data_IF_788551107328
#
_entry.id   IF_788551107328
#
_cell.length_a   1.000
_cell.length_b   1.000
_cell.length_c   1.000
_cell.angle_alpha   90.00
_cell.angle_beta   90.00
_cell.angle_gamma   90.00
#
_symmetry.space_group_name_H-M   'P 1'
#
loop_
_entity.id
_entity.type
_entity.pdbx_description
1 polymer ?
#
# COMPACT_ATOMS: atom_id res chain seq x y z
N UNK A 1 25.90 0.26 3.18
CA UNK A 1 24.36 0.74 3.16
C UNK A 1 23.46 -0.08 2.66
N UNK A 2 23.93 -0.79 1.46
CA UNK A 2 22.84 -1.77 0.76
C UNK A 2 22.97 -3.08 1.16
N UNK A 3 23.68 -3.97 2.05
CA UNK A 3 23.85 -4.95 2.59
C UNK A 3 23.03 -4.85 3.82
N UNK A 4 23.38 -3.61 4.58
CA UNK A 4 22.34 -3.73 6.10
C UNK A 4 20.81 -3.70 5.91
N UNK A 5 20.06 -2.71 4.39
CA UNK A 5 19.43 -2.92 4.07
C UNK A 5 18.48 -4.37 3.74
N UNK A 6 19.53 -5.02 3.25
CA UNK A 6 19.33 -6.26 2.40
C UNK A 6 19.00 -7.76 3.68
N UNK A 7 19.55 -7.42 4.93
CA UNK A 7 19.81 -8.01 5.71
C UNK A 7 18.60 -7.38 7.15
N UNK A 8 17.86 -6.56 6.90
CA UNK A 8 16.63 -6.05 7.72
C UNK A 8 15.62 -6.47 6.32
N UNK A 9 15.35 -6.31 5.28
CA UNK A 9 14.50 -6.57 4.53
C UNK A 9 14.61 -8.64 5.00
N UNK A 10 15.47 -8.92 4.78
CA UNK A 10 15.41 -10.75 5.08
C UNK A 10 14.52 -11.18 6.56
N UNK A 11 15.50 -10.31 7.33
CA UNK A 11 14.47 -10.22 9.27
C UNK A 11 13.19 -10.13 9.03
N UNK A 12 12.76 -9.32 8.46
CA UNK A 12 11.41 -9.17 8.22
C UNK A 12 10.50 -9.91 7.71
N UNK A 13 11.17 -10.60 6.31
CA UNK A 13 10.38 -11.62 5.63
C UNK A 13 10.52 -13.17 6.52
N UNK A 14 11.83 -13.07 7.44
CA UNK A 14 11.69 -14.49 8.15
C UNK A 14 10.47 -14.27 9.19
N UNK A 15 9.83 -13.46 9.40
CA UNK A 15 8.85 -13.08 10.78
C UNK A 15 7.67 -14.28 10.15
N UNK A 16 7.13 -15.19 11.19
CA UNK A 16 6.00 -16.20 10.64
C UNK A 16 4.79 -15.98 10.01
N UNK A 17 4.62 -14.70 10.31
CA UNK A 17 3.18 -14.33 9.90
C UNK A 17 3.39 -14.30 8.17
N UNK A 18 5.05 -13.10 8.32
CA UNK A 18 4.81 -12.66 6.53
C UNK A 18 5.44 -14.59 5.40
N UNK A 19 5.70 -15.00 6.04
CA UNK A 19 6.03 -16.85 5.25
C UNK A 19 4.60 -17.16 5.08
N UNK A 20 3.24 -16.93 6.44
CA UNK A 20 2.47 -17.31 6.36
C UNK A 20 1.57 -16.61 5.15
N UNK A 21 2.04 -15.20 4.58
CA UNK A 21 1.01 -14.46 4.08
C UNK A 21 1.84 -14.68 2.46
N UNK A 22 2.77 -15.18 2.13
CA UNK A 22 3.55 -15.48 1.48
C UNK A 22 3.10 -17.04 1.09
N UNK A 23 3.13 -18.01 1.88
CA UNK A 23 2.33 -19.52 1.95
C UNK A 23 1.27 -19.05 0.82
N UNK A 24 0.03 -18.52 1.52
CA UNK A 24 -0.83 -18.36 0.97
C UNK A 24 -0.91 -17.74 -0.06
N UNK A 25 -0.35 -16.70 -0.83
CA UNK A 25 -0.61 -15.80 -1.76
C UNK A 25 0.14 -16.83 -3.29
N UNK A 26 1.20 -18.37 -2.55
CA UNK A 26 1.50 -19.08 -3.65
C UNK A 26 0.64 -19.82 -3.66
N UNK A 27 -0.34 -19.99 -2.61
CA UNK A 27 -1.69 -21.59 -2.86
C UNK A 27 -2.57 -20.61 -3.17
N UNK A 28 -2.99 -19.22 -3.68
CA UNK A 28 -3.78 -18.53 -4.33
C UNK A 28 -3.50 -18.15 -5.81
N UNK A 29 -2.45 -18.19 -5.91
CA UNK A 29 -1.80 -18.21 -7.21
C UNK A 29 -1.47 -19.33 -8.64
N UNK A 30 -1.47 -20.32 -7.40
CA UNK A 30 -1.65 -21.82 -7.80
C UNK A 30 -3.06 -22.56 -8.59
N UNK A 31 -3.70 -21.74 -7.54
CA UNK A 31 -5.21 -22.31 -7.61
C UNK A 31 -6.07 -21.18 -8.74
N UNK A 32 -5.79 -20.27 -8.73
CA UNK A 32 -6.33 -19.01 -9.52
C UNK A 32 -5.95 -18.65 -10.47
N UNK A 33 -4.50 -19.03 -10.80
CA UNK A 33 -3.10 -18.37 -12.07
C UNK A 33 -3.21 -19.68 -12.38
N UNK A 34 -2.14 -20.62 -12.56
CA UNK A 34 -1.40 -21.54 -13.18
C UNK A 34 -1.72 -22.84 -13.91
N UNK A 35 -3.19 -22.95 -12.59
CA UNK A 35 -4.31 -24.36 -13.11
C UNK A 35 -4.97 -24.06 -13.75
N UNK A 36 -5.52 -22.92 -13.65
CA UNK A 36 -6.83 -22.47 -14.33
C UNK A 36 -6.87 -21.00 -15.12
N UNK A 37 -5.83 -20.47 -14.92
CA UNK A 37 -5.74 -19.12 -16.58
C UNK A 37 -5.68 -20.09 -17.73
N UNK A 38 -6.87 -19.39 -18.22
CA UNK A 38 -8.13 -20.29 -19.50
C UNK A 38 -8.73 -18.71 -20.21
N UNK A 39 -9.37 -18.83 -21.00
CA UNK A 39 -10.28 -17.89 -21.61
C UNK A 39 -11.88 -18.00 -21.11
N UNK A 40 -12.12 -18.59 -19.89
CA UNK A 40 -13.45 -19.01 -19.72
C UNK A 40 -14.90 -18.27 -20.59
N UNK A 41 -15.76 -18.56 -20.81
CA UNK A 41 -16.77 -17.49 -21.74
C UNK A 41 -17.56 -16.90 -20.34
N UNK A 42 -17.34 -15.52 -20.39
CA UNK A 42 -18.69 -14.47 -19.91
C UNK A 42 -19.22 -15.51 -19.01
N UNK A 43 -19.90 -15.08 -17.88
CA UNK A 43 -20.58 -16.17 -17.18
C UNK A 43 -20.91 -17.35 -16.74
N UNK A 44 -19.69 -17.84 -17.63
CA UNK A 44 -19.31 -19.70 -17.64
C UNK A 44 -19.25 -19.93 -15.76
N UNK A 45 -19.30 -21.53 -15.93
CA UNK A 45 -18.97 -21.68 -14.36
C UNK A 45 -17.64 -21.40 -13.95
N UNK A 46 -16.66 -21.35 -15.24
CA UNK A 46 -14.59 -21.13 -15.00
C UNK A 46 -14.91 -19.31 -14.59
N UNK A 47 -15.62 -18.66 -15.28
CA UNK A 47 -15.83 -16.95 -15.02
C UNK A 47 -16.33 -17.06 -13.60
N UNK A 48 -17.21 -17.41 -13.32
CA UNK A 48 -17.64 -17.17 -11.75
C UNK A 48 -16.71 -17.85 -11.13
N UNK A 49 -16.01 -18.64 -10.98
CA UNK A 49 -15.05 -19.65 -9.77
C UNK A 49 -13.82 -18.29 -10.16
N UNK A 50 -13.41 -17.70 -11.03
CA UNK A 50 -12.37 -16.73 -11.04
C UNK A 50 -12.90 -15.67 -10.40
N UNK A 51 -14.15 -15.07 -11.07
CA UNK A 51 -14.74 -13.81 -9.93
C UNK A 51 -14.80 -14.28 -8.66
N UNK A 52 -15.21 -15.51 -8.23
CA UNK A 52 -14.38 -15.39 -6.51
C UNK A 52 -13.36 -15.54 -5.70
N UNK A 53 -12.35 -15.71 -7.17
CA UNK A 53 -11.05 -15.32 -6.84
C UNK A 53 -10.67 -14.20 -6.69
N UNK A 54 -11.37 -13.55 -7.39
CA UNK A 54 -10.77 -11.75 -7.39
C UNK A 54 -11.65 -11.19 -6.14
N UNK A 55 -12.57 -11.70 -5.70
CA UNK A 55 -13.14 -11.22 -4.29
C UNK A 55 -12.57 -11.32 -2.99
N UNK A 56 -11.89 -12.76 -3.25
CA UNK A 56 -11.14 -13.38 -2.31
C UNK A 56 -10.20 -12.60 -2.07
N UNK A 57 -9.33 -12.78 -3.40
CA UNK A 57 -8.03 -11.78 -3.24
C UNK A 57 -8.28 -10.44 -2.33
N UNK A 58 -9.39 -9.54 -2.93
CA UNK A 58 -9.47 -8.52 -2.79
C UNK A 58 -9.56 -8.15 -0.97
N UNK A 59 -10.15 -9.05 -0.37
CA UNK A 59 -10.57 -9.38 1.16
C UNK A 59 -9.24 -9.72 1.74
N UNK A 60 -8.33 -11.23 1.09
CA UNK A 60 -7.15 -11.28 1.80
C UNK A 60 -6.52 -10.25 1.96
N UNK A 61 -5.77 -9.51 0.45
CA UNK A 61 -5.14 -8.82 0.46
C UNK A 61 -5.15 -7.28 1.41
N UNK A 62 -6.66 -6.86 1.50
CA UNK A 62 -6.72 -6.24 2.41
C UNK A 62 -6.61 -5.91 4.01
N UNK A 63 -6.53 -7.59 4.67
CA UNK A 63 -5.93 -7.62 5.66
C UNK A 63 -4.89 -7.49 5.80
N UNK A 64 -3.71 -8.03 5.08
CA UNK A 64 -2.36 -8.17 4.71
C UNK A 64 -2.04 -6.99 4.66
N UNK A 65 -2.38 -5.91 4.29
CA UNK A 65 -2.13 -4.38 3.72
C UNK A 65 -2.70 -3.80 5.24
N UNK A 66 -3.36 -4.09 5.80
CA UNK A 66 -3.88 -3.53 7.13
C UNK A 66 -2.64 -4.14 8.37
N UNK A 67 -2.89 -5.72 8.44
CA UNK A 67 -0.99 -5.76 9.38
C UNK A 67 -0.04 -5.39 8.70
N UNK A 68 0.37 -5.21 7.43
CA UNK A 68 1.54 -4.13 7.32
C UNK A 68 1.83 -2.26 7.70
N UNK A 69 0.53 -2.18 7.55
CA UNK A 69 0.48 -1.00 8.19
C UNK A 69 0.86 -0.52 9.57
N UNK A 70 0.13 -1.41 9.72
CA UNK A 70 0.13 -1.60 11.67
C UNK A 70 1.46 -1.94 12.09
N UNK A 71 2.10 -2.78 11.28
CA UNK A 71 3.12 -3.13 11.79
C UNK A 71 4.65 -2.14 11.47
N UNK A 72 4.44 -2.10 9.89
CA UNK A 72 5.68 -1.13 9.57
C UNK A 72 5.63 0.13 9.31
N UNK A 73 4.11 0.69 9.32
CA UNK A 73 3.82 2.32 9.11
C UNK A 73 2.92 2.36 10.68
N UNK A 74 3.39 2.15 11.82
CA UNK A 74 2.55 2.89 12.58
C UNK A 74 1.98 4.13 13.11
N UNK A 75 3.51 4.97 12.90
CA UNK A 75 2.88 6.40 12.89
C UNK A 75 1.59 7.07 11.91
N UNK A 76 1.92 5.85 10.29
CA UNK A 76 0.75 6.30 9.61
C UNK A 76 -0.81 5.78 10.01
N UNK A 77 -0.77 4.79 10.80
CA UNK A 77 -1.80 3.76 11.21
C UNK A 77 -2.51 4.93 11.89
N UNK A 78 -1.66 5.51 13.08
CA UNK A 78 -2.16 6.60 14.39
C UNK A 78 -2.78 7.55 13.61
N UNK A 79 -1.54 8.02 12.75
CA UNK A 79 -2.07 10.24 12.38
C UNK A 79 -3.36 9.84 11.58
N UNK A 80 -3.24 8.81 10.40
CA UNK A 80 -4.39 9.12 8.67
C UNK A 80 -5.77 9.47 9.19
N UNK A 81 -6.02 8.68 10.27
CA UNK A 81 -7.03 8.48 10.93
C UNK A 81 -7.91 7.41 10.06
N UNK A 82 -8.70 6.35 10.60
CA UNK A 82 -9.10 5.12 9.96
C UNK A 82 -10.44 4.58 8.87
N UNK A 83 -10.69 6.01 8.91
CA UNK A 83 -11.56 5.77 7.15
C UNK A 83 -10.62 6.00 6.22
N UNK A 84 -9.64 6.76 6.33
CA UNK A 84 -8.54 7.51 5.50
C UNK A 84 -7.72 6.03 5.38
N UNK A 85 -7.22 5.40 6.04
CA UNK A 85 -6.53 3.89 6.31
C UNK A 85 -7.45 2.85 5.47
N UNK A 86 -8.76 2.51 5.82
CA UNK A 86 -9.63 2.11 5.27
C UNK A 86 -9.90 2.27 3.18
N UNK A 87 -10.18 3.77 3.07
CA UNK A 87 -10.52 4.01 1.72
C UNK A 87 -8.50 3.87 1.01
N UNK A 88 -7.75 4.21 1.43
CA UNK A 88 -6.07 3.71 1.62
C UNK A 88 -5.82 2.47 0.85
N UNK A 89 -6.16 1.90 1.77
CA UNK A 89 -6.39 -0.14 1.48
C UNK A 89 -7.46 -0.26 0.44
N UNK A 90 -8.46 0.17 0.42
CA UNK A 90 -9.34 -0.18 -0.93
C UNK A 90 -8.59 -0.01 -2.39
N UNK A 91 -7.82 1.79 -2.36
CA UNK A 91 -7.45 2.25 -4.17
C UNK A 91 -6.29 1.46 -3.72
N UNK A 92 -5.21 0.69 -2.81
CA UNK A 92 -3.99 0.09 -2.65
C UNK A 92 -4.10 -1.16 -3.90
N UNK A 93 -5.15 -1.87 -2.88
CA UNK A 93 -5.46 -3.20 -3.80
C UNK A 93 -6.15 -3.26 -5.05
N UNK A 94 -6.87 -2.11 -4.89
CA UNK A 94 -7.08 -2.36 -7.13
C UNK A 94 -6.15 -1.84 -7.67
N UNK A 95 -5.24 -0.94 -7.45
CA UNK A 95 -4.02 -0.67 -8.33
C UNK A 95 -3.01 -1.62 -8.30
N UNK A 96 -3.17 -2.99 -6.86
CA UNK A 96 -2.43 -4.06 -7.48
C UNK A 96 -2.53 -5.04 -7.25
N UNK A 97 -4.01 -5.05 -8.16
CA UNK A 97 -4.88 -5.84 -8.79
C UNK A 97 -4.52 -5.64 -10.46
N UNK A 98 -4.55 -4.47 -10.47
CA UNK A 98 -4.75 -3.73 -11.79
C UNK A 98 -3.24 -3.85 -12.55
N UNK A 99 -2.56 -4.04 -11.58
CA UNK A 99 -1.27 -3.70 -12.17
C UNK A 99 -0.30 -5.03 -12.09
N UNK A 100 -0.44 -5.84 -11.10
CA UNK A 100 0.08 -6.91 -10.72
C UNK A 100 -0.77 -8.48 -11.85
N UNK A 101 -1.98 -8.41 -11.30
CA UNK A 101 -2.65 -9.60 -12.01
C UNK A 101 -3.06 -9.63 -13.21
N UNK A 102 -3.84 -8.72 -14.02
CA UNK A 102 -4.20 -8.27 -15.23
C UNK A 102 -2.95 -8.15 -15.97
N UNK A 103 -1.57 -7.26 -15.52
CA UNK A 103 -0.10 -7.39 -15.87
C UNK A 103 0.14 -8.67 -16.49
N UNK A 104 0.58 -9.22 -15.37
CA UNK A 104 0.87 -10.68 -15.52
C UNK A 104 -0.19 -12.25 -16.31
N UNK A 105 -1.22 -11.67 -16.32
CA UNK A 105 -2.20 -11.97 -17.06
C UNK A 105 -1.89 -11.96 -18.36
N UNK A 106 -1.93 -10.62 -18.82
CA UNK A 106 -1.77 -9.76 -20.32
C UNK A 106 0.22 -10.71 -20.67
N UNK A 107 1.20 -10.56 -20.02
CA UNK A 107 2.22 -11.20 -20.42
C UNK A 107 2.43 -12.74 -20.61
N UNK A 108 1.24 -13.61 -19.67
CA UNK A 108 0.86 -14.79 -19.67
C UNK A 108 0.12 -15.06 -21.25
N UNK A 109 -0.63 -14.54 -21.76
CA UNK A 109 -1.35 -14.35 -22.99
C UNK A 109 -0.46 -14.38 -24.41
N UNK A 110 0.59 -12.76 -23.74
CA UNK A 110 1.18 -12.49 -25.03
C UNK A 110 2.55 -13.64 -25.25
N UNK A 111 2.62 -14.56 -24.34
CA UNK A 111 3.80 -15.52 -24.51
C UNK A 111 2.99 -16.74 -25.22
N UNK A 112 1.73 -17.09 -24.83
CA UNK A 112 1.22 -18.11 -25.36
C UNK A 112 0.29 -18.18 -26.70
N UNK A 113 0.10 -16.87 -27.16
CA UNK A 113 -0.90 -16.63 -28.16
C UNK A 113 -0.24 -16.48 -29.47
N UNK A 114 0.13 -17.22 -30.05
CA UNK A 114 1.06 -16.69 -31.90
C UNK A 114 -0.04 -15.64 -32.85
N UNK A 115 -1.47 -15.54 -32.90
CA UNK A 115 -1.90 -14.53 -33.45
C UNK A 115 -2.21 -13.19 -33.05
N UNK A 116 -1.89 -12.43 -33.81
CA UNK A 116 -2.30 -10.89 -33.36
C UNK A 116 -3.52 -10.45 -33.55
N UNK A 117 -3.80 -10.79 -34.93
CA UNK A 117 -5.21 -10.49 -35.62
C UNK A 117 -6.09 -10.53 -35.06
N UNK A 118 -6.61 -11.52 -34.15
CA UNK A 118 -8.41 -11.32 -33.05
C UNK A 118 -7.98 -11.01 -31.79
N UNK A 119 -7.08 -9.92 -31.66
CA UNK A 119 -6.60 -9.01 -30.47
C UNK A 119 -7.44 -8.16 -30.23
N UNK A 120 -8.38 -7.45 -31.59
CA UNK A 120 -9.23 -6.57 -30.77
C UNK A 120 -10.46 -7.21 -30.24
N UNK A 121 -11.07 -8.09 -31.11
CA UNK A 121 -12.44 -8.65 -30.42
C UNK A 121 -11.49 -9.53 -28.80
N UNK A 122 -10.59 -10.17 -28.81
CA UNK A 122 -10.28 -10.49 -27.56
C UNK A 122 -10.17 -9.12 -26.45
N UNK A 123 -9.38 -8.28 -26.94
CA UNK A 123 -8.93 -7.03 -26.22
C UNK A 123 -10.89 -6.19 -25.74
N UNK A 124 -11.66 -6.53 -26.79
CA UNK A 124 -13.29 -6.44 -25.79
C UNK A 124 -13.72 -6.81 -25.00
N UNK A 125 -13.59 -8.56 -24.93
CA UNK A 125 -14.04 -9.02 -23.95
C UNK A 125 -12.73 -9.33 -23.12
N UNK A 126 -11.99 -9.19 -22.83
CA UNK A 126 -10.70 -8.79 -21.79
C UNK A 126 -11.37 -7.78 -21.45
N UNK A 127 -11.72 -6.67 -21.88
CA UNK A 127 -11.96 -5.26 -21.19
C UNK A 127 -13.27 -5.38 -20.50
N UNK A 128 -13.81 -6.22 -20.94
CA UNK A 128 -15.11 -6.44 -19.74
C UNK A 128 -15.03 -7.38 -18.54
N UNK A 129 -13.81 -8.49 -18.86
CA UNK A 129 -13.56 -9.31 -17.81
C UNK A 129 -12.71 -8.48 -16.58
N UNK A 130 -11.83 -8.04 -17.05
CA UNK A 130 -10.42 -7.12 -16.66
C UNK A 130 -11.04 -5.72 -15.77
N UNK A 131 -12.33 -5.53 -16.49
CA UNK A 131 -13.02 -4.24 -15.53
C UNK A 131 -14.10 -5.22 -14.23
N UNK A 132 -14.78 -6.41 -14.87
CA UNK A 132 -15.34 -6.84 -13.91
C UNK A 132 -14.43 -7.60 -12.96
N UNK A 133 -13.28 -7.92 -12.88
CA UNK A 133 -12.66 -8.30 -12.08
C UNK A 133 -12.06 -7.46 -11.29
N UNK A 134 -11.49 -6.19 -11.03
CA UNK A 134 -11.54 -5.05 -10.84
C UNK A 134 -12.36 -4.08 -9.69
N UNK A 135 -13.41 -4.12 -10.74
CA UNK A 135 -14.74 -3.98 -9.86
C UNK A 135 -15.05 -5.08 -8.52
N UNK A 136 -14.71 -6.38 -8.94
CA UNK A 136 -15.19 -7.76 -7.62
C UNK A 136 -13.93 -7.75 -6.92
N UNK A 137 -12.83 -6.83 -7.05
CA UNK A 137 -11.46 -6.99 -5.68
C UNK A 137 -12.15 -5.93 -4.94
N UNK A 138 -12.45 -4.69 -6.08
CA UNK A 138 -12.70 -3.34 -5.25
C UNK A 138 -13.68 -3.84 -3.81
N UNK A 139 -14.64 -4.50 -4.21
CA UNK A 139 -16.13 -5.13 -3.61
C UNK A 139 -15.44 -5.70 -2.60
N UNK A 140 -14.46 -6.64 -2.57
CA UNK A 140 -13.59 -7.88 -1.81
C UNK A 140 -13.23 -6.86 -0.57
N UNK A 141 -12.38 -5.92 -1.23
CA UNK A 141 -11.68 -4.44 -0.23
C UNK A 141 -12.96 -3.85 0.50
N UNK A 142 -13.75 -3.49 -0.05
CA UNK A 142 -14.95 -2.78 0.76
C UNK A 142 -15.11 -4.10 2.15
N UNK A 143 -16.11 -4.72 1.72
CA UNK A 143 -16.36 -5.84 1.93
C UNK A 143 -15.32 -5.78 3.12
N UNK A 144 -14.10 -6.58 3.10
CA UNK A 144 -12.91 -6.54 4.55
C UNK A 144 -12.74 -4.99 4.93
N UNK A 145 -12.70 -4.26 4.63
CA UNK A 145 -12.70 -2.87 5.27
C UNK A 145 -14.26 -2.33 6.51
N UNK A 146 -15.43 -2.97 5.83
CA UNK A 146 -16.14 -2.49 6.71
C UNK A 146 -16.86 -3.94 7.60
N UNK A 147 -16.26 -5.05 7.46
CA UNK A 147 -16.18 -6.27 8.50
C UNK A 147 -14.78 -5.36 9.75
N UNK A 148 -13.25 -5.11 9.22
CA UNK A 148 -12.72 -4.40 10.24
C UNK A 148 -13.57 -3.04 10.89
N UNK A 149 -14.20 -1.99 10.15
CA UNK A 149 -15.12 -1.19 10.96
C UNK A 149 -16.06 -1.98 12.03
N UNK A 150 -16.86 -3.17 12.03
CA UNK A 150 -18.00 -3.81 12.69
C UNK A 150 -17.05 -4.44 13.82
N UNK A 151 -15.64 -4.86 13.37
CA UNK A 151 -15.08 -5.62 14.49
C UNK A 151 -14.55 -4.57 15.62
N UNK A 152 -14.24 -3.11 14.79
CA UNK A 152 -13.75 -2.33 15.97
C UNK A 152 -14.94 -1.66 16.52
N UNK A 153 -16.06 -1.38 16.34
CA UNK A 153 -16.92 -1.06 16.94
C UNK A 153 -17.99 -2.22 18.03
N UNK A 154 -17.43 -3.09 17.53
CA UNK A 154 -17.61 -4.48 18.62
C UNK A 154 -16.62 -4.23 19.75
N UNK A 155 -15.59 -4.04 19.44
CA UNK A 155 -14.42 -4.44 20.11
C UNK A 155 -14.58 -2.70 21.41
N UNK A 156 -15.35 -1.81 20.98
CA UNK A 156 -15.26 -0.50 21.68
C UNK A 156 -16.51 -0.56 22.38
N UNK A 157 -17.26 -1.31 21.85
CA UNK A 157 -18.91 -2.04 23.05
C UNK A 157 -18.30 -3.15 24.54
N UNK A 158 -17.92 -3.70 24.00
CA UNK A 158 -16.96 -5.11 24.30
C UNK A 158 -15.80 -4.76 25.73
N UNK A 159 -15.06 -4.17 25.43
CA UNK A 159 -13.94 -3.31 26.09
C UNK A 159 -13.75 -2.44 25.68
N UNK A 160 -14.21 -1.51 26.69
CA UNK A 160 -14.35 0.18 26.47
C UNK A 160 -13.36 0.51 26.98
N UNK A 161 -12.69 -0.35 27.97
CA UNK A 161 -11.23 0.79 28.80
C UNK A 161 -9.99 0.02 27.68
N UNK A 162 -9.74 -0.84 27.29
CA UNK A 162 -8.89 -1.26 26.41
C UNK A 162 -9.09 -0.24 25.25
N UNK A 163 -10.38 0.25 24.75
CA UNK A 163 -10.16 1.21 23.41
C UNK A 163 -9.66 2.31 23.87
N UNK A 164 -10.23 3.10 25.26
CA UNK A 164 -10.21 4.21 25.62
C UNK A 164 -8.06 4.07 26.03
N UNK A 165 -7.88 2.63 26.58
CA UNK A 165 -6.16 2.54 26.72
C UNK A 165 -5.62 3.16 25.02
N UNK A 166 -5.73 2.14 24.53
CA UNK A 166 -5.02 2.71 22.52
C UNK A 166 -5.70 3.79 22.38
N UNK A 167 -6.41 4.81 22.31
CA UNK A 167 -7.09 5.78 21.96
C UNK A 167 -5.79 6.59 22.57
N UNK A 168 -5.52 6.94 24.51
CA UNK A 168 -4.67 7.17 25.07
C UNK A 168 -3.56 7.27 24.37
N UNK A 169 -2.76 5.73 24.17
CA UNK A 169 -1.94 5.69 23.48
C UNK A 169 -1.26 5.97 22.41
N UNK A 170 -2.81 6.11 21.57
CA UNK A 170 -2.42 7.18 20.19
C UNK A 170 -2.32 8.18 20.15
N UNK A 171 -3.29 9.02 20.82
CA UNK A 171 -2.93 10.28 21.28
C UNK A 171 -1.38 10.96 21.60
N UNK A 172 -0.57 10.19 22.28
CA UNK A 172 0.42 10.29 22.91
C UNK A 172 1.78 9.82 21.91
N UNK A 173 1.45 8.92 20.76
CA UNK A 173 2.50 8.50 19.85
C UNK A 173 2.10 9.52 18.65
N UNK A 174 1.15 11.08 18.51
CA UNK A 174 0.59 11.54 17.40
C UNK A 174 1.53 12.52 17.73
N UNK A 175 0.82 13.13 19.26
CA UNK A 175 1.86 14.33 19.86
C UNK A 175 3.65 14.21 20.03
N UNK A 176 4.15 12.46 19.80
CA UNK A 176 5.43 12.49 19.94
C UNK A 176 5.77 12.82 18.36
N UNK A 177 4.91 12.30 17.54
CA UNK A 177 5.20 12.50 15.99
C UNK A 177 5.63 14.12 15.60
N UNK A 178 4.34 14.88 16.01
CA UNK A 178 4.21 16.28 15.93
C UNK A 178 5.28 16.99 16.30
N UNK A 179 5.84 16.41 17.93
CA UNK A 179 7.02 17.25 17.95
C UNK A 179 8.16 17.01 17.32
N UNK A 180 8.16 16.30 16.63
CA UNK A 180 9.52 15.59 15.96
C UNK A 180 9.81 16.11 14.71
N UNK A 181 8.46 15.97 14.06
CA UNK A 181 8.18 16.84 13.09
C UNK A 181 8.76 18.54 13.46
N UNK A 182 8.38 19.27 14.06
CA UNK A 182 8.54 20.38 14.62
C UNK A 182 9.93 20.80 14.94
N UNK A 183 10.21 19.93 15.23
CA UNK A 183 11.66 19.92 15.70
C UNK A 183 12.65 19.56 14.53
N UNK A 184 12.62 18.87 13.54
CA UNK A 184 12.94 18.46 11.95
C UNK A 184 13.23 20.01 11.57
N UNK A 185 11.76 21.00 11.41
CA UNK A 185 11.57 22.11 10.89
C UNK A 185 12.30 22.98 11.33
N UNK A 186 11.99 23.27 13.01
CA UNK A 186 12.99 23.98 13.28
C UNK A 186 14.60 23.67 13.39
N UNK A 187 14.96 22.86 12.72
CA UNK A 187 16.52 22.52 12.75
C UNK A 187 16.80 22.58 10.75
N UNK A 188 15.47 23.03 10.20
CA UNK A 188 16.34 23.07 8.57
C UNK A 188 15.99 24.04 8.71
N UNK A 189 15.30 24.98 9.56
CA UNK A 189 14.43 26.54 9.46
C UNK A 189 16.07 27.33 10.01
N UNK A 190 16.35 27.06 11.36
CA UNK A 190 17.73 27.27 12.03
C UNK A 190 18.91 27.04 11.10
N UNK A 191 18.98 25.86 9.90
CA UNK A 191 20.15 26.18 8.79
C UNK A 191 20.20 26.77 7.60
N UNK A 192 18.65 27.07 7.18
CA UNK A 192 18.73 28.05 6.22
C UNK A 192 19.09 30.08 6.84
N UNK A 193 18.61 29.86 7.76
CA UNK A 193 18.68 31.26 8.73
C UNK A 193 19.98 31.20 8.66
N UNK A 194 21.03 30.21 9.28
CA UNK A 194 22.56 30.42 9.41
C UNK A 194 23.02 30.70 7.85
N UNK A 195 22.77 29.78 6.84
CA UNK A 195 23.24 29.69 5.58
C UNK A 195 23.23 31.03 4.77
N UNK A 196 22.24 32.08 4.98
CA UNK A 196 21.71 33.36 4.46
C UNK A 196 22.18 34.62 5.01
N UNK A 197 22.33 33.97 6.35
CA UNK A 197 23.62 35.18 7.06
C UNK A 197 24.78 35.21 6.82
N UNK A 198 25.43 33.63 6.30
CA UNK A 198 26.65 33.42 6.35
C UNK A 198 27.21 34.20 5.16
N UNK A 199 26.29 33.77 4.14
CA UNK A 199 26.41 34.27 2.54
C UNK A 199 26.18 36.28 2.50
N UNK A 200 25.14 36.68 3.21
CA UNK A 200 25.09 38.00 3.48
C UNK A 200 26.56 38.70 3.91
N UNK A 201 27.03 37.67 5.10
CA UNK A 201 28.29 38.09 5.65
C UNK A 201 29.57 38.66 4.60
N UNK A 202 29.53 37.28 3.84
CA UNK A 202 30.81 36.90 2.70
C UNK A 202 30.17 38.18 1.31
N UNK A 203 29.33 38.60 1.00
CA UNK A 203 28.91 39.51 0.31
C UNK A 203 29.45 40.89 0.64
N UNK A 204 28.63 41.10 2.52
CA UNK A 204 29.56 42.49 2.84
C UNK A 204 31.21 42.54 2.77
N UNK A 205 31.96 41.41 3.15
CA UNK A 205 33.04 41.72 3.42
C UNK A 205 34.03 41.12 1.78
N UNK A 206 33.18 40.98 1.08
CA UNK A 206 33.72 41.45 -0.64
C UNK A 206 33.37 42.74 -0.97
N UNK A 207 32.28 43.37 -0.58
CA UNK A 207 31.90 45.05 -0.75
C UNK A 207 32.93 45.68 -0.65
N UNK A 208 33.48 45.34 1.41
CA UNK A 208 34.24 46.09 1.53
C UNK A 208 35.86 46.32 0.79
N UNK A 209 35.83 44.19 0.80
CA UNK A 209 37.35 44.46 0.04
C UNK A 209 37.46 45.58 -1.21
N UNK A 210 36.63 45.62 -1.77
CA UNK A 210 36.47 46.18 -3.19
C UNK A 210 36.42 47.69 -2.98
N UNK A 211 35.82 47.98 -1.98
CA UNK A 211 35.91 49.73 -1.14
C UNK A 211 37.50 50.11 -0.55
N UNK A 212 37.98 49.29 0.11
CA UNK A 212 39.48 49.75 0.77
C UNK A 212 39.74 48.29 0.51
N UNK A 213 40.79 47.98 -0.43
CA UNK A 213 41.61 47.03 -1.01
C UNK A 213 42.89 46.57 -0.31
N UNK A 214 43.45 47.34 1.41
CA UNK A 214 44.24 47.68 1.80
C UNK A 214 44.56 46.13 2.79
#
# INVERSE_FOLDING_TARGET
MIMSKLRSLFREFKRPSNIRILACAVLFAYVWGAHNWGDPALFSNGWWFDVLGHFIFGVGLSFVMLYWIKLYAPESYILSGKLNIARQIIEDVTIIEAIFWEGFEMLWDLQIQPNYASWLARAQNSSADTTSDIIITSLGAIFAMFLWWCWRKYHEKRWPNDTEKESIESAKAKSRALAKEILATRKSHRKQIYNEFKKSLKETVRTVKKIDPS
#
